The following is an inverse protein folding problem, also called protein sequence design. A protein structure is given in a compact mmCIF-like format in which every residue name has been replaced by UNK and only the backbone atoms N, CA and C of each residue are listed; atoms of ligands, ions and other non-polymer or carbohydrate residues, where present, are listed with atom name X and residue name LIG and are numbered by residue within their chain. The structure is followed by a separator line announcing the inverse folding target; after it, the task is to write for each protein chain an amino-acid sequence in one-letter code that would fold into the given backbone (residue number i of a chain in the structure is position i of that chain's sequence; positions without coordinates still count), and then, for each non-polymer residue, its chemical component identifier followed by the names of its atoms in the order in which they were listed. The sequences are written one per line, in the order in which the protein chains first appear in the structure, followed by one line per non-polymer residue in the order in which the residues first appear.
data_IF_699255275833
#
_entry.id   IF_699255275833
#
_cell.length_a   1.000
_cell.length_b   1.000
_cell.length_c   1.000
_cell.angle_alpha   90.00
_cell.angle_beta   90.00
_cell.angle_gamma   90.00
#
_symmetry.space_group_name_H-M   'P 1'
#
loop_
_entity.id
_entity.type
_entity.pdbx_description
1 polymer ?
#
# COMPACT_ATOMS: atom_id res chain seq x y z
N UNK A 1 -39.11 50.59 -13.29
CA UNK A 1 -37.97 50.41 -12.32
C UNK A 1 -37.86 49.45 -11.75
N UNK A 2 -36.40 48.45 -12.16
CA UNK A 2 -36.39 46.97 -12.23
C UNK A 2 -35.71 46.72 -10.82
N UNK A 3 -36.21 46.11 -10.38
CA UNK A 3 -35.41 45.39 -8.66
C UNK A 3 -34.85 43.81 -9.26
N UNK A 4 -33.67 43.94 -9.18
CA UNK A 4 -33.29 42.39 -9.07
C UNK A 4 -33.37 42.05 -8.11
N UNK A 5 -32.77 40.41 -8.72
CA UNK A 5 -32.91 38.87 -7.55
C UNK A 5 -31.91 39.10 -6.79
N UNK A 6 -32.11 38.46 -5.65
CA UNK A 6 -31.18 37.85 -5.17
C UNK A 6 -31.27 36.47 -4.51
N UNK A 7 -31.09 35.23 -5.43
CA UNK A 7 -31.01 33.79 -5.18
C UNK A 7 -29.51 33.55 -4.57
N UNK A 8 -29.79 33.64 -3.01
CA UNK A 8 -28.58 32.69 -2.15
C UNK A 8 -28.81 31.15 -2.68
N UNK A 9 -28.14 30.48 -3.72
CA UNK A 9 -27.45 29.51 -4.10
C UNK A 9 -26.41 28.79 -2.84
N UNK A 10 -26.86 28.48 -1.71
CA UNK A 10 -26.78 27.40 -1.23
C UNK A 10 -25.69 26.17 -1.93
N UNK A 11 -24.09 26.25 -2.12
CA UNK A 11 -23.47 25.52 -2.18
C UNK A 11 -23.64 24.29 -1.39
N UNK A 12 -24.60 23.74 -0.87
CA UNK A 12 -24.21 22.43 -0.63
C UNK A 12 -22.92 21.16 -1.21
N UNK A 13 -21.51 21.46 -0.94
CA UNK A 13 -20.42 21.11 -1.23
C UNK A 13 -20.83 19.46 -1.43
N UNK A 14 -21.54 18.82 -2.54
CA UNK A 14 -20.98 17.41 -2.45
C UNK A 14 -20.00 16.94 -2.28
N UNK A 15 -19.39 16.64 -0.69
CA UNK A 15 -18.67 15.93 -0.25
C UNK A 15 -18.82 14.40 -0.75
N UNK A 16 -18.65 13.68 -1.72
CA UNK A 16 -18.91 12.45 -2.47
C UNK A 16 -17.90 11.77 -1.51
N UNK A 17 -18.60 10.78 -0.39
CA UNK A 17 -17.90 9.63 0.84
C UNK A 17 -17.34 9.52 -0.85
N UNK A 18 -15.62 9.02 -0.34
CA UNK A 18 -14.53 7.84 -1.42
C UNK A 18 -14.93 7.22 -0.73
N UNK A 19 -15.57 6.37 -1.84
CA UNK A 19 -16.29 4.84 -1.24
C UNK A 19 -14.76 4.13 -1.52
N UNK A 20 -14.93 3.66 0.16
CA UNK A 20 -13.62 2.33 0.32
C UNK A 20 -13.62 1.35 -1.34
N UNK A 21 -12.42 1.63 -1.33
CA UNK A 21 -12.16 0.46 -2.69
C UNK A 21 -10.83 -0.55 -2.74
N UNK A 22 -11.68 -1.43 -2.95
CA UNK A 22 -10.81 -3.24 -2.55
C UNK A 22 -10.32 -2.88 -4.30
N UNK A 23 -8.76 -2.80 -4.32
CA UNK A 23 -7.98 -2.72 -5.63
C UNK A 23 -7.34 -4.03 -5.01
N UNK A 24 -7.46 -4.75 -6.08
CA UNK A 24 -6.59 -6.37 -6.50
C UNK A 24 -5.95 -6.18 -7.77
N UNK A 25 -4.77 -6.34 -7.93
CA UNK A 25 -3.33 -6.33 -8.90
C UNK A 25 -2.52 -7.72 -8.99
N UNK A 26 -2.45 -7.95 -10.11
CA UNK A 26 -1.14 -9.33 -10.07
C UNK A 26 -0.17 -8.12 -10.90
N UNK A 27 1.25 -8.22 -10.18
CA UNK A 27 2.36 -7.42 -10.60
C UNK A 27 3.65 -8.55 -10.73
N UNK A 28 4.13 -8.30 -12.06
CA UNK A 28 5.55 -9.27 -12.21
C UNK A 28 6.75 -8.59 -12.95
N UNK A 29 7.40 -9.23 -13.31
CA UNK A 29 9.07 -9.20 -13.55
C UNK A 29 9.60 -10.23 -14.24
N UNK A 30 9.98 -10.45 -14.77
CA UNK A 30 11.00 -11.50 -16.00
C UNK A 30 11.03 -12.64 -15.24
N UNK A 31 11.30 -12.71 -13.92
CA UNK A 31 11.72 -13.52 -13.09
C UNK A 31 11.03 -13.76 -11.02
N UNK A 32 10.05 -12.76 -11.13
CA UNK A 32 9.15 -12.68 -9.34
C UNK A 32 7.70 -11.84 -9.82
N UNK A 33 6.86 -12.57 -9.55
CA UNK A 33 5.41 -11.85 -9.44
C UNK A 33 5.24 -12.05 -7.71
N UNK A 34 4.45 -10.87 -7.65
CA UNK A 34 3.22 -10.28 -6.34
C UNK A 34 2.05 -9.94 -6.33
N UNK A 35 1.24 -10.84 -5.76
CA UNK A 35 -0.34 -9.96 -5.79
C UNK A 35 0.04 -8.99 -4.73
N UNK A 36 -0.96 -8.14 -5.38
CA UNK A 36 -1.20 -6.86 -4.57
C UNK A 36 -2.52 -6.51 -4.09
N UNK A 37 -2.84 -6.85 -2.68
CA UNK A 37 -4.17 -6.48 -2.38
C UNK A 37 -4.23 -5.08 -1.81
N UNK A 38 -5.20 -3.97 -1.84
CA UNK A 38 -5.38 -2.46 -1.46
C UNK A 38 -7.06 -2.65 -1.21
N UNK A 39 -6.86 -2.01 0.20
CA UNK A 39 -7.86 -1.52 0.98
C UNK A 39 -7.98 0.08 1.46
N UNK A 40 -8.59 0.82 0.23
CA UNK A 40 -8.22 2.81 0.90
C UNK A 40 -9.05 2.90 1.86
N UNK A 41 -10.30 2.00 2.26
CA UNK A 41 -11.42 2.34 3.22
C UNK A 41 -10.56 1.48 4.78
N UNK A 42 -9.56 0.88 4.63
CA UNK A 42 -9.27 0.59 5.75
C UNK A 42 -7.23 0.83 6.01
N UNK A 43 -6.76 1.21 5.20
CA UNK A 43 -5.45 1.89 4.85
C UNK A 43 -4.67 0.89 4.94
N UNK A 44 -5.35 -0.69 4.48
CA UNK A 44 -4.58 -1.76 4.31
C UNK A 44 -3.96 -2.21 2.55
N UNK A 45 -2.52 -2.62 3.07
CA UNK A 45 -1.72 -2.84 1.56
C UNK A 45 -1.30 -4.45 2.30
N UNK A 46 -1.51 -5.58 0.96
CA UNK A 46 -0.89 -6.56 1.20
C UNK A 46 -0.13 -7.33 0.25
N UNK A 47 0.99 -7.44 0.12
CA UNK A 47 1.59 -8.33 -0.80
C UNK A 47 2.05 -9.80 -0.78
N UNK A 48 1.47 -10.26 -1.50
CA UNK A 48 2.04 -11.60 -1.51
C UNK A 48 3.12 -12.55 -2.72
N UNK A 49 4.20 -12.53 -2.23
CA UNK A 49 5.28 -12.82 -3.54
C UNK A 49 5.27 -13.90 -3.80
N UNK A 50 5.59 -14.45 -5.02
CA UNK A 50 5.80 -15.68 -5.54
C UNK A 50 6.30 -16.84 -4.64
N UNK A 51 7.34 -16.11 -3.94
CA UNK A 51 8.23 -16.62 -2.86
C UNK A 51 7.86 -17.60 -1.54
N UNK A 52 6.58 -16.85 -1.21
CA UNK A 52 6.06 -17.40 -0.46
C UNK A 52 6.05 -16.38 1.08
N UNK A 53 6.52 -15.19 0.89
CA UNK A 53 6.60 -14.19 1.97
C UNK A 53 5.48 -13.43 1.36
N UNK A 54 4.66 -12.72 2.63
CA UNK A 54 3.82 -12.01 2.43
C UNK A 54 4.01 -10.55 3.77
N UNK A 55 3.70 -9.37 2.62
CA UNK A 55 3.98 -8.31 3.63
C UNK A 55 2.86 -7.35 3.99
N UNK A 56 2.00 -7.53 5.07
CA UNK A 56 1.13 -6.61 5.33
C UNK A 56 1.33 -5.23 5.85
N UNK A 57 0.17 -4.30 5.54
CA UNK A 57 0.34 -2.66 5.84
C UNK A 57 -0.74 -2.72 6.46
N UNK A 58 -0.91 -1.91 7.68
CA UNK A 58 -2.31 -1.45 8.36
C UNK A 58 -2.06 -0.52 9.54
N UNK A 59 -2.39 0.46 9.11
CA UNK A 59 -2.50 1.91 10.43
C UNK A 59 -1.08 2.25 10.73
N UNK A 60 -0.48 2.51 10.37
CA UNK A 60 1.23 2.79 10.51
C UNK A 60 1.76 1.73 11.58
N UNK A 61 1.46 0.43 11.50
CA UNK A 61 1.90 -0.95 11.41
C UNK A 61 2.07 -2.15 10.48
N UNK A 62 3.11 -2.64 10.49
CA UNK A 62 2.73 -3.68 9.82
C UNK A 62 3.73 -5.03 9.88
N UNK A 63 3.27 -6.36 9.87
CA UNK A 63 3.76 -7.34 9.75
C UNK A 63 4.40 -7.96 8.21
N UNK A 64 5.88 -8.58 8.82
CA UNK A 64 6.08 -9.51 7.76
C UNK A 64 6.11 -11.04 7.87
N UNK A 65 5.10 -11.48 7.19
CA UNK A 65 4.78 -12.98 7.58
C UNK A 65 5.98 -13.87 6.79
N UNK A 66 7.01 -14.03 7.39
CA UNK A 66 7.71 -14.76 6.79
C UNK A 66 9.20 -14.86 7.66
N UNK A 67 9.67 -16.12 8.08
CA UNK A 67 11.26 -16.02 8.58
C UNK A 67 12.19 -15.42 7.96
N UNK A 68 13.02 -14.48 8.84
CA UNK A 68 14.41 -13.79 7.80
C UNK A 68 14.90 -15.35 7.20
N UNK A 69 16.24 -14.36 6.89
CA UNK A 69 17.04 -16.24 6.71
C UNK A 69 17.46 -16.97 7.63
N UNK A 70 17.47 -16.56 9.28
CA UNK A 70 17.70 -17.32 10.74
C UNK A 70 16.23 -17.92 10.97
N UNK A 71 15.43 -17.70 10.24
CA UNK A 71 13.96 -18.34 10.67
C UNK A 71 13.05 -17.31 11.74
N UNK A 72 13.48 -15.82 11.70
CA UNK A 72 12.79 -15.82 12.95
C UNK A 72 11.69 -14.25 12.60
N UNK A 73 10.60 -13.91 12.50
CA UNK A 73 9.76 -13.29 12.56
C UNK A 73 9.82 -11.54 12.42
N UNK A 74 9.69 -11.07 11.65
CA UNK A 74 10.17 -9.39 11.92
C UNK A 74 8.95 -8.56 12.30
N UNK A 75 8.69 -7.67 12.77
CA UNK A 75 8.12 -6.70 13.13
C UNK A 75 8.24 -5.16 13.14
N UNK A 76 7.47 -4.90 12.17
CA UNK A 76 8.22 -3.58 11.11
C UNK A 76 7.67 -2.25 11.24
N UNK A 77 7.80 -1.01 11.49
CA UNK A 77 7.23 0.15 11.65
C UNK A 77 7.19 0.42 10.02
N UNK A 78 6.19 0.63 9.74
CA UNK A 78 5.73 1.11 8.48
C UNK A 78 4.86 2.28 8.04
N UNK A 79 5.27 3.37 7.07
CA UNK A 79 4.52 4.25 6.91
C UNK A 79 4.08 3.93 5.51
N UNK A 80 2.29 3.95 5.74
CA UNK A 80 1.61 4.30 4.40
C UNK A 80 1.07 5.32 4.46
N UNK A 81 0.96 5.94 2.64
CA UNK A 81 -0.09 7.03 1.97
C UNK A 81 -0.61 6.25 1.03
N UNK A 82 -1.57 6.98 0.70
CA UNK A 82 -2.25 7.39 -0.55
C UNK A 82 -3.26 8.62 -0.56
N UNK A 83 -2.41 8.72 -1.80
CA UNK A 83 -2.71 10.21 -2.52
C UNK A 83 -3.32 9.61 -3.92
N UNK A 84 -4.61 9.49 -4.34
CA UNK A 84 -5.29 9.53 -5.61
C UNK A 84 -4.82 8.05 -5.86
N UNK A 85 -4.02 7.83 -6.65
CA UNK A 85 -3.81 6.60 -7.33
C UNK A 85 -1.99 5.86 -7.13
N UNK A 86 -1.52 7.02 -6.16
CA UNK A 86 -0.58 6.78 -5.83
C UNK A 86 -0.25 6.27 -4.04
N UNK A 87 -0.08 4.88 -4.34
CA UNK A 87 0.01 4.08 -2.53
C UNK A 87 1.94 4.33 -2.34
N UNK A 88 2.19 4.82 -1.10
CA UNK A 88 3.60 4.86 -0.99
C UNK A 88 3.65 4.31 0.23
N UNK A 89 4.66 2.87 0.37
CA UNK A 89 4.64 2.17 1.60
C UNK A 89 6.17 2.12 1.67
N UNK A 90 6.48 1.56 2.78
CA UNK A 90 8.11 0.92 3.08
C UNK A 90 8.25 1.42 5.03
N UNK A 91 9.44 0.78 4.84
CA UNK A 91 9.87 0.58 6.51
C UNK A 91 10.19 1.86 7.37
N UNK A 92 10.35 2.54 8.68
CA UNK A 92 11.00 3.42 9.39
C UNK A 92 11.82 2.86 10.04
N UNK A 93 11.55 1.65 10.67
CA UNK A 93 12.49 0.88 11.74
C UNK A 93 11.99 -0.58 11.51
N UNK A 94 12.87 -1.61 11.67
CA UNK A 94 13.32 -2.83 11.77
C UNK A 94 13.27 -3.16 13.50
N UNK A 95 12.05 -4.14 13.79
CA UNK A 95 11.85 -4.27 15.27
C UNK A 95 12.28 -6.07 15.36
N UNK A 96 12.57 -6.57 15.72
CA UNK A 96 12.56 -8.36 15.93
C UNK A 96 11.72 -8.58 16.92
N UNK A 97 10.92 -9.85 16.65
CA UNK A 97 9.62 -9.86 17.03
C UNK A 97 10.04 -10.70 18.88
N UNK A 98 11.84 -10.60 19.18
CA UNK A 98 11.94 -11.35 20.46
C UNK A 98 12.20 -9.46 21.72
N UNK A 99 11.55 -8.80 20.87
CA UNK A 99 11.46 -7.11 22.09
C UNK A 99 12.59 -6.49 22.30
N UNK A 100 11.78 -5.39 21.51
CA UNK A 100 12.24 -3.87 21.73
C UNK A 100 13.65 -3.44 21.93
N UNK A 101 14.95 -4.36 22.11
CA UNK A 101 16.09 -3.99 21.85
C UNK A 101 16.68 -3.18 20.78
N UNK A 102 16.57 -3.87 19.44
CA UNK A 102 16.68 -3.56 18.31
C UNK A 102 16.42 -3.40 17.44
N UNK A 103 15.59 -2.37 17.60
CA UNK A 103 15.10 -1.66 16.49
C UNK A 103 16.28 -0.85 15.62
N UNK A 104 16.17 -1.19 14.39
CA UNK A 104 17.53 -0.52 13.22
C UNK A 104 16.40 0.57 12.59
N UNK A 105 16.88 1.81 12.45
CA UNK A 105 15.79 2.92 11.67
C UNK A 105 16.63 2.13 10.25
N UNK A 106 15.89 2.24 9.35
CA UNK A 106 15.51 1.31 7.81
C UNK A 106 14.85 2.56 7.17
N UNK A 107 15.41 3.50 6.37
CA UNK A 107 14.06 4.25 5.45
C UNK A 107 14.06 3.56 4.21
N UNK A 108 13.13 2.55 4.07
CA UNK A 108 12.67 2.21 2.37
C UNK A 108 11.88 2.70 2.35
N UNK A 109 11.50 3.06 1.25
CA UNK A 109 10.06 3.94 0.27
C UNK A 109 9.95 2.95 -0.76
N UNK A 110 8.76 2.49 -0.95
CA UNK A 110 8.45 1.59 -2.25
C UNK A 110 7.16 2.52 -2.93
N UNK A 111 6.81 2.30 -3.86
CA UNK A 111 5.77 3.16 -4.80
C UNK A 111 4.74 2.08 -5.68
N UNK A 112 3.37 2.05 -5.30
CA UNK A 112 2.57 1.65 -6.29
C UNK A 112 1.87 2.52 -6.78
N UNK A 113 2.05 2.96 -7.85
CA UNK A 113 0.99 3.63 -8.78
C UNK A 113 -0.05 2.68 -9.81
N UNK A 114 -1.69 3.11 -9.22
CA UNK A 114 -2.48 1.68 -9.59
C UNK A 114 -2.90 2.70 -10.89
N UNK A 115 -3.13 3.70 -11.06
CA UNK A 115 -3.19 4.49 -12.51
C UNK A 115 -2.54 3.84 -13.67
N UNK A 116 -1.28 3.99 -13.08
CA UNK A 116 0.02 3.46 -14.26
C UNK A 116 0.17 2.33 -14.16
N UNK A 117 -0.25 1.12 -13.28
CA UNK A 117 -0.01 0.00 -12.84
C UNK A 117 1.33 -0.94 -13.02
N UNK A 118 1.94 0.04 -11.86
CA UNK A 118 3.16 0.10 -11.88
C UNK A 118 3.81 0.51 -10.29
N UNK A 119 4.98 -1.40 -9.94
CA UNK A 119 5.39 -1.38 -8.37
C UNK A 119 6.71 -0.83 -8.51
N UNK A 120 7.25 0.08 -7.71
CA UNK A 120 8.85 0.34 -7.08
C UNK A 120 8.77 -0.17 -6.14
N UNK A 121 9.61 -1.18 -6.19
CA UNK A 121 10.26 -1.97 -4.72
C UNK A 121 11.58 -2.02 -4.07
N UNK A 122 12.04 -1.70 -3.68
CA UNK A 122 13.48 -1.24 -2.81
C UNK A 122 13.46 -2.59 -2.44
N UNK A 123 14.46 -3.48 -2.74
CA UNK A 123 14.96 -4.82 -1.78
C UNK A 123 16.18 -4.69 -1.32
N UNK A 124 16.81 -3.63 -1.20
CA UNK A 124 17.70 -3.62 -0.65
C UNK A 124 19.43 -3.23 -1.53
N UNK A 125 18.73 -4.05 -2.47
CA UNK A 125 20.50 -3.89 -3.64
C UNK A 125 20.13 -2.96 -4.86
N UNK A 126 18.45 -3.17 -5.09
CA UNK A 126 18.11 -2.72 -6.53
C UNK A 126 16.73 -2.05 -6.01
N UNK A 127 16.17 -0.99 -6.93
CA UNK A 127 14.57 -0.83 -7.26
C UNK A 127 14.82 -1.66 -7.74
N UNK A 128 13.22 -2.50 -7.95
CA UNK A 128 12.98 -3.73 -8.95
C UNK A 128 11.20 -2.53 -9.32
N UNK A 129 11.48 -2.70 -10.81
CA UNK A 129 10.13 -2.16 -11.50
C UNK A 129 9.35 -3.59 -11.73
N UNK A 130 7.73 -3.36 -11.17
CA UNK A 130 6.93 -4.50 -11.74
C UNK A 130 5.59 -3.62 -12.55
N UNK A 131 5.47 -4.59 -13.35
CA UNK A 131 4.06 -4.00 -14.47
C UNK A 131 2.92 -4.75 -13.52
N UNK A 132 1.72 -3.94 -13.18
CA UNK A 132 0.62 -4.40 -12.43
C UNK A 132 -0.76 -4.40 -13.34
N UNK A 133 -1.08 -5.48 -12.86
CA UNK A 133 -2.91 -5.20 -13.85
C UNK A 133 -3.86 -6.24 -12.89
N UNK A 134 -4.66 -5.33 -13.38
CA UNK A 134 -6.58 -5.48 -12.18
C UNK A 134 -6.41 -7.07 -12.31
N UNK A 135 -6.41 -7.72 -11.07
CA UNK A 135 -6.87 -8.76 -11.06
C UNK A 135 -7.98 -9.65 -11.72
N UNK A 136 -7.83 -10.89 -11.89
CA UNK A 136 -9.57 -11.40 -12.38
C UNK A 136 -10.64 -11.47 -11.61
N UNK A 137 -11.67 -11.01 -11.57
CA UNK A 137 -13.05 -10.99 -11.24
C UNK A 137 -13.08 -12.14 -10.45
N UNK A 138 -13.52 -11.64 -8.77
CA UNK A 138 -13.70 -12.94 -7.75
C UNK A 138 -12.86 -12.79 -6.64
N UNK A 139 -11.52 -12.07 -7.11
CA UNK A 139 -10.65 -12.05 -5.95
C UNK A 139 -11.14 -11.20 -4.53
N UNK A 140 -10.58 -11.97 -3.30
CA UNK A 140 -10.81 -11.14 -1.97
C UNK A 140 -9.84 -11.34 -1.22
N UNK A 141 -9.90 -10.55 0.04
CA UNK A 141 -9.18 -10.34 1.09
C UNK A 141 -9.12 -11.66 1.75
#
# INVERSE_FOLDING_TARGET
MTTRAFVILALAALTTPALAEEIHLDCGRSNQTAMVDIDTGRRFLQIMWSEGVAEEYKDADSYISGPDKYGRKEKVVYVMSLDKSLVTFGTDRLCMEDGAKKCVEQHVRNTLDVGRGELKYDNGDEIAVFACHPAPPGRRF
#
